data_IF_676327221522
#
_entry.id   IF_676327221522
#
_cell.length_a   1.000
_cell.length_b   1.000
_cell.length_c   1.000
_cell.angle_alpha   90.00
_cell.angle_beta   90.00
_cell.angle_gamma   90.00
#
_symmetry.space_group_name_H-M   'P 1'
#
loop_
_entity.id
_entity.type
_entity.pdbx_description
1 polymer ?
#
# COMPACT_ATOMS: atom_id res chain seq x y z
N UNK A 1 -7.98 5.69 -15.97
CA UNK A 1 -7.77 4.36 -15.59
C UNK A 1 -8.47 3.89 -14.87
N UNK A 2 -9.33 3.12 -14.53
CA UNK A 2 -9.92 2.70 -13.24
C UNK A 2 -8.70 1.47 -13.29
N UNK A 3 -7.88 0.94 -12.07
CA UNK A 3 -6.82 0.15 -11.84
C UNK A 3 -7.33 -0.46 -10.19
N UNK A 4 -7.28 -1.56 -9.82
CA UNK A 4 -6.90 -2.09 -8.16
C UNK A 4 -5.96 -2.33 -8.18
N UNK A 5 -5.65 -2.06 -6.69
CA UNK A 5 -4.21 -2.09 -6.20
C UNK A 5 -4.72 -2.81 -4.67
N UNK A 6 -3.99 -3.64 -4.20
CA UNK A 6 -3.69 -4.64 -3.28
C UNK A 6 -2.79 -4.00 -2.21
N UNK A 7 -3.23 -3.30 -0.77
CA UNK A 7 -1.85 -2.92 -0.11
C UNK A 7 -1.70 -3.97 0.83
N UNK A 8 -0.86 -4.28 1.41
CA UNK A 8 -0.24 -4.74 2.68
C UNK A 8 0.84 -4.29 3.21
N UNK A 9 0.23 -3.92 5.06
CA UNK A 9 1.13 -2.89 5.77
C UNK A 9 1.65 -4.42 6.51
N UNK A 10 2.71 -4.57 7.33
CA UNK A 10 3.34 -5.45 7.50
C UNK A 10 2.76 -5.24 9.32
N UNK A 11 2.23 -6.21 9.55
CA UNK A 11 1.52 -5.97 11.62
C UNK A 11 0.32 -5.51 11.22
N UNK A 12 -0.65 -4.80 10.05
CA UNK A 12 -1.81 -4.16 10.24
C UNK A 12 -3.14 -5.19 8.84
N UNK A 13 -2.53 -5.81 8.25
CA UNK A 13 -3.29 -6.21 7.38
C UNK A 13 -3.05 -5.67 5.74
N UNK A 14 -3.86 -5.73 4.93
CA UNK A 14 -4.13 -5.66 3.93
C UNK A 14 -5.75 -5.42 2.87
N UNK A 15 -5.63 -4.18 2.60
CA UNK A 15 -6.89 -3.82 1.96
C UNK A 15 -6.80 -3.59 0.01
N UNK A 16 -7.40 -3.77 -0.24
CA UNK A 16 -7.84 -3.82 -1.89
C UNK A 16 -8.73 -2.50 -2.06
N UNK A 17 -8.00 -1.34 -2.74
CA UNK A 17 -8.20 0.13 -3.38
C UNK A 17 -8.86 0.10 -4.60
N UNK A 18 -9.80 0.48 -4.94
CA UNK A 18 -9.65 1.64 -6.36
C UNK A 18 -8.82 2.70 -6.91
N UNK A 19 -8.23 2.51 -7.77
CA UNK A 19 -7.35 3.75 -8.18
C UNK A 19 -8.12 4.94 -8.26
N UNK A 20 -8.13 6.01 -7.94
CA UNK A 20 -8.76 7.44 -8.78
C UNK A 20 -7.49 8.68 -9.37
N UNK A 21 -7.62 8.49 -10.61
CA UNK A 21 -6.78 9.09 -11.44
C UNK A 21 -5.28 8.49 -11.47
N UNK A 22 -5.37 7.39 -11.27
CA UNK A 22 -3.80 6.61 -11.02
C UNK A 22 -3.10 6.69 -9.46
N UNK A 23 -3.71 7.39 -8.64
CA UNK A 23 -3.38 7.40 -7.07
C UNK A 23 -4.19 7.01 -6.03
N UNK A 24 -4.33 6.68 -5.11
CA UNK A 24 -4.29 6.65 -4.11
C UNK A 24 -3.94 6.86 -2.86
N UNK A 25 -4.51 7.28 -1.71
CA UNK A 25 -4.66 7.71 -0.06
C UNK A 25 -4.80 6.34 0.52
N UNK A 26 -3.78 5.65 1.42
CA UNK A 26 -3.98 5.30 2.38
C UNK A 26 -4.09 5.77 3.51
N UNK A 27 -4.45 6.01 4.38
CA UNK A 27 -4.28 6.72 6.31
C UNK A 27 -4.36 5.53 6.87
N UNK A 28 -3.27 5.08 7.53
CA UNK A 28 -2.92 3.66 8.41
C UNK A 28 -3.18 4.35 9.99
N UNK A 29 -3.80 3.46 10.84
CA UNK A 29 -3.77 4.36 11.76
C UNK A 29 -2.37 3.82 12.69
N UNK A 30 -2.56 4.33 14.31
CA UNK A 30 -1.05 4.47 14.51
C UNK A 30 -0.36 2.90 14.33
N UNK A 31 1.05 3.13 14.22
CA UNK A 31 1.85 2.29 14.48
C UNK A 31 2.23 1.37 16.21
N UNK A 32 1.07 0.51 16.48
CA UNK A 32 1.71 0.03 17.96
C UNK A 32 3.26 -0.38 18.34
N UNK A 33 4.35 -0.19 17.43
CA UNK A 33 5.39 -0.44 17.48
C UNK A 33 6.84 0.31 16.72
N UNK A 34 7.34 1.00 17.14
CA UNK A 34 8.43 1.61 16.38
C UNK A 34 9.29 1.05 15.70
N UNK A 35 10.09 0.89 14.76
CA UNK A 35 11.13 0.74 14.13
C UNK A 35 10.79 0.20 12.68
N UNK A 36 11.74 -0.25 11.73
CA UNK A 36 11.61 -0.53 10.47
C UNK A 36 10.26 -0.92 9.68
N UNK A 37 9.41 -0.36 8.97
CA UNK A 37 7.79 -0.79 8.74
C UNK A 37 8.04 -1.55 6.35
N UNK A 38 6.99 -1.84 6.47
CA UNK A 38 7.60 -2.05 4.87
C UNK A 38 6.15 -2.38 4.32
N UNK A 39 5.59 -1.42 3.18
CA UNK A 39 4.55 -1.16 3.08
C UNK A 39 4.35 -1.83 1.55
N UNK A 40 3.97 -3.01 1.29
CA UNK A 40 3.45 -4.03 0.29
C UNK A 40 2.53 -3.28 -0.55
N UNK A 41 2.81 -2.91 -2.11
CA UNK A 41 2.28 -2.11 -3.33
C UNK A 41 1.77 -2.98 -4.07
N UNK A 42 0.64 -3.82 -4.41
CA UNK A 42 0.53 -4.83 -5.41
C UNK A 42 -0.89 -4.35 -6.38
N UNK A 43 -0.26 -3.62 -7.43
CA UNK A 43 -0.86 -3.67 -8.41
C UNK A 43 -2.08 -4.42 -9.39
N UNK A 44 -3.37 -5.05 -9.67
CA UNK A 44 -3.97 -6.18 -9.59
C UNK A 44 -3.38 -6.34 -10.91
N UNK A 45 -3.25 -5.11 -11.72
CA UNK A 45 -3.62 -5.25 -13.28
C UNK A 45 -4.72 -4.47 -13.74
N UNK A 46 -5.22 -4.12 -15.04
CA UNK A 46 -6.35 -3.43 -15.46
C UNK A 46 -6.20 -4.56 -17.28
N UNK A 47 -7.48 -4.22 -17.92
CA UNK A 47 -7.17 -4.45 -19.16
C UNK A 47 -6.53 -4.07 -20.06
N UNK A 48 -5.27 -3.17 -19.64
CA UNK A 48 -4.64 -2.28 -20.25
C UNK A 48 -2.93 -2.51 -20.04
N UNK A 49 -3.22 -2.87 -18.33
CA UNK A 49 -1.84 -2.50 -18.28
C UNK A 49 -1.42 -4.13 -17.04
N UNK A 50 0.14 -4.31 -17.00
CA UNK A 50 0.11 -5.71 -16.40
C UNK A 50 0.24 -5.43 -15.04
N UNK A 51 0.22 -6.36 -14.36
CA UNK A 51 0.51 -6.56 -12.56
C UNK A 51 1.94 -5.84 -12.84
N UNK A 52 1.78 -5.43 -11.17
CA UNK A 52 3.23 -4.78 -10.80
C UNK A 52 3.21 -5.15 -9.16
N UNK A 53 3.81 -5.51 -8.30
CA UNK A 53 4.42 -5.24 -6.90
C UNK A 53 5.53 -4.11 -7.06
N UNK A 54 5.50 -3.61 -5.81
CA UNK A 54 6.32 -2.54 -5.14
C UNK A 54 6.15 -2.45 -3.54
N UNK A 55 7.13 -1.83 -3.09
CA UNK A 55 7.22 -2.10 -1.41
C UNK A 55 8.08 -0.79 -1.20
N UNK A 56 7.47 0.19 -0.55
CA UNK A 56 7.92 1.25 0.24
C UNK A 56 8.59 0.66 1.80
N UNK A 57 9.50 1.34 2.08
CA UNK A 57 10.27 1.25 3.58
C UNK A 57 10.33 2.45 4.35
N UNK A 58 9.70 2.24 5.49
CA UNK A 58 10.26 3.51 6.49
C UNK A 58 10.17 3.24 8.01
N UNK A 59 10.77 4.01 8.72
CA UNK A 59 11.13 4.29 9.87
C UNK A 59 10.25 4.82 10.93
N UNK A 60 8.86 3.85 11.65
CA UNK A 60 8.35 4.45 12.98
C UNK A 60 9.36 5.52 13.86
N UNK A 61 8.85 6.17 14.81
CA UNK A 61 10.17 6.58 15.97
C UNK A 61 9.00 6.96 16.85
N UNK A 62 9.75 6.97 18.33
CA UNK A 62 8.70 7.73 19.05
C UNK A 62 8.48 9.59 18.78
N UNK A 63 7.66 9.82 18.76
CA UNK A 63 7.69 11.64 18.83
C UNK A 63 8.41 12.16 20.10
#
# INVERSE_FOLDING_TARGET
>A
MNGRVRILVAGKGGETVRLRKGSFDLTSDEFGAVGEKVVSVRYLGSDLLKRSTDKVRFRVIRS
#
